data_IF_146004733481
#
_entry.id   IF_146004733481
#
_cell.length_a   1.000
_cell.length_b   1.000
_cell.length_c   1.000
_cell.angle_alpha   90.00
_cell.angle_beta   90.00
_cell.angle_gamma   90.00
#
_symmetry.space_group_name_H-M   'P 1'
#
loop_
_entity.id
_entity.type
_entity.pdbx_description
1 polymer ?
#
# COMPACT_ATOMS: atom_id res chain seq x y z
N UNK A 1 -12.14 -0.37 -13.78
CA UNK A 1 -12.24 -1.28 -13.30
C UNK A 1 -12.98 -2.59 -13.86
N UNK A 2 -11.98 -3.59 -13.92
CA UNK A 2 -11.96 -4.78 -14.82
C UNK A 2 -13.68 -5.78 -14.47
N UNK A 3 -14.88 -6.01 -15.22
CA UNK A 3 -15.80 -7.06 -14.80
C UNK A 3 -15.83 -8.25 -14.34
N UNK A 4 -14.84 -8.91 -14.73
CA UNK A 4 -14.44 -10.36 -14.41
C UNK A 4 -13.56 -10.10 -12.65
N UNK A 5 -13.55 -9.27 -11.85
CA UNK A 5 -12.53 -8.95 -10.77
C UNK A 5 -13.28 -8.40 -9.70
N UNK A 6 -13.16 -9.25 -8.77
CA UNK A 6 -14.25 -8.38 -7.44
C UNK A 6 -13.34 -7.06 -6.83
N UNK A 7 -13.75 -6.13 -6.53
CA UNK A 7 -13.11 -5.02 -5.40
C UNK A 7 -13.84 -5.12 -4.34
N UNK A 8 -12.82 -5.57 -3.47
CA UNK A 8 -13.58 -5.02 -1.82
C UNK A 8 -12.63 -3.77 -1.19
N UNK A 9 -13.31 -2.76 -0.61
CA UNK A 9 -12.45 -1.17 0.02
C UNK A 9 -11.60 -1.38 0.92
N UNK A 10 -10.59 -1.92 0.53
CA UNK A 10 -9.48 -1.64 1.79
C UNK A 10 -8.98 -0.60 2.90
N UNK A 11 -8.76 0.66 2.09
CA UNK A 11 -8.19 2.03 2.99
C UNK A 11 -8.28 3.12 2.05
N UNK A 12 -8.24 4.01 2.60
CA UNK A 12 -7.95 5.47 2.01
C UNK A 12 -6.46 5.70 2.31
N UNK A 13 -5.30 5.94 1.34
CA UNK A 13 -4.03 6.75 1.87
C UNK A 13 -3.95 8.01 1.01
N UNK A 14 -3.76 9.01 2.45
CA UNK A 14 -3.75 10.21 2.48
C UNK A 14 -2.20 10.79 2.33
N UNK A 15 -1.51 11.60 1.14
CA UNK A 15 -0.40 11.94 1.50
C UNK A 15 -0.46 13.24 1.89
N UNK A 16 0.45 13.71 2.96
CA UNK A 16 -0.05 14.77 3.99
C UNK A 16 2.01 15.16 4.18
N UNK A 17 1.77 16.46 3.83
CA UNK A 17 3.00 17.68 4.07
C UNK A 17 2.89 18.37 5.22
N UNK A 18 3.28 17.87 6.10
CA UNK A 18 3.07 18.52 7.30
C UNK A 18 4.69 19.08 8.36
N UNK A 19 5.46 18.26 8.04
CA UNK A 19 7.05 18.01 8.36
C UNK A 19 7.35 17.88 9.26
N UNK A 20 6.28 16.23 9.54
CA UNK A 20 6.39 15.65 10.91
C UNK A 20 7.04 13.95 9.89
N UNK A 21 7.55 13.50 10.95
CA UNK A 21 8.22 12.19 10.39
C UNK A 21 7.45 11.13 12.05
N UNK A 22 6.15 11.07 12.01
CA UNK A 22 5.83 9.81 12.67
C UNK A 22 5.25 8.59 11.91
N UNK A 23 4.76 7.60 12.73
CA UNK A 23 4.47 6.72 12.23
C UNK A 23 5.62 5.80 11.93
N UNK A 24 5.00 4.08 11.35
CA UNK A 24 5.34 3.84 11.06
C UNK A 24 6.46 3.64 10.25
N UNK A 25 7.75 3.68 9.82
CA UNK A 25 9.12 3.47 9.05
C UNK A 25 9.50 2.93 8.10
N UNK A 26 8.97 2.64 6.49
CA UNK A 26 9.69 1.78 5.81
C UNK A 26 11.00 3.07 4.93
N UNK A 27 12.02 2.56 5.30
CA UNK A 27 13.46 2.63 4.85
C UNK A 27 13.63 2.79 2.85
N UNK A 28 12.98 1.52 2.56
CA UNK A 28 12.90 1.03 0.75
C UNK A 28 12.43 2.19 0.52
N UNK A 29 11.18 2.30 0.78
CA UNK A 29 10.16 3.31 0.17
C UNK A 29 9.76 4.70 0.95
N UNK A 30 11.05 4.87 2.04
CA UNK A 30 11.65 6.30 1.87
C UNK A 30 10.37 6.99 2.81
N UNK A 31 9.45 6.57 3.77
CA UNK A 31 7.70 6.74 3.75
C UNK A 31 7.31 6.26 4.90
N UNK A 32 6.67 7.54 5.83
CA UNK A 32 5.68 6.95 7.27
C UNK A 32 4.35 6.83 6.79
N UNK A 33 4.04 5.70 7.45
CA UNK A 33 2.26 5.50 7.37
C UNK A 33 1.90 5.72 8.71
N UNK A 34 0.84 6.51 9.12
CA UNK A 34 0.10 6.52 10.53
C UNK A 34 -1.02 6.45 9.99
N UNK A 35 -1.53 4.61 11.14
CA UNK A 35 -3.06 5.07 10.85
C UNK A 35 -4.21 6.11 11.32
N UNK A 36 -5.24 6.36 10.97
CA UNK A 36 -6.12 7.64 11.68
C UNK A 36 -7.12 7.29 12.53
N UNK A 37 -6.98 7.39 14.10
CA UNK A 37 -7.59 6.85 14.96
C UNK A 37 -9.55 7.08 14.77
N UNK A 38 -9.80 7.59 13.53
CA UNK A 38 -11.26 7.56 13.38
C UNK A 38 -11.77 6.39 13.31
N UNK A 39 -13.46 6.16 12.53
CA UNK A 39 -14.09 5.08 12.56
C UNK A 39 -13.85 4.39 10.99
N UNK A 40 -12.79 5.01 10.37
CA UNK A 40 -13.01 4.34 8.44
C UNK A 40 -11.23 4.09 8.55
N UNK A 41 -11.33 3.07 8.18
CA UNK A 41 -9.74 2.96 7.34
C UNK A 41 -9.10 3.66 6.33
N UNK A 42 -8.51 4.74 7.36
CA UNK A 42 -7.95 5.93 6.31
C UNK A 42 -6.13 5.91 7.07
N UNK A 43 -5.55 5.97 5.91
CA UNK A 43 -4.18 6.18 6.44
C UNK A 43 -3.39 7.37 6.16
N UNK A 44 -2.13 7.86 7.11
CA UNK A 44 -1.51 8.91 6.73
C UNK A 44 -0.80 8.59 5.88
N UNK A 45 0.47 9.15 4.67
CA UNK A 45 1.71 9.03 4.22
C UNK A 45 2.30 10.45 4.01
N UNK A 46 3.59 10.26 4.66
CA UNK A 46 4.60 11.08 4.78
C UNK A 46 5.85 10.61 3.66
N UNK A 47 6.25 11.31 3.34
CA UNK A 47 7.31 11.15 2.47
C UNK A 47 8.65 11.64 2.46
N UNK A 48 9.79 11.24 2.60
CA UNK A 48 11.34 11.75 2.29
C UNK A 48 11.12 12.09 1.66
N UNK A 49 12.22 13.50 1.69
CA UNK A 49 12.27 13.97 -0.07
C UNK A 49 12.91 13.16 -0.92
N UNK A 50 14.03 12.56 -0.53
CA UNK A 50 14.83 11.50 -1.18
C UNK A 50 13.76 9.91 -1.61
N UNK A 51 12.31 10.13 -1.19
CA UNK A 51 11.18 8.72 -1.21
C UNK A 51 11.71 8.13 -2.78
N UNK A 52 12.10 7.36 -2.95
CA UNK A 52 12.08 6.44 -4.71
C UNK A 52 10.44 6.64 -5.43
N UNK A 53 9.69 6.42 -4.69
CA UNK A 53 8.27 6.10 -4.88
C UNK A 53 7.85 7.16 -5.91
N UNK A 54 7.06 6.66 -7.42
CA UNK A 54 6.24 7.94 -8.18
C UNK A 54 5.00 8.77 -7.40
N UNK A 55 5.73 9.78 -8.11
CA UNK A 55 5.10 11.43 -7.85
C UNK A 55 4.03 11.25 -7.66
N UNK A 56 2.55 10.20 -7.84
CA UNK A 56 1.51 10.27 -7.96
C UNK A 56 1.40 9.44 -6.42
N UNK A 57 1.65 8.53 -6.48
CA UNK A 57 1.74 7.96 -4.99
C UNK A 57 2.19 9.15 -3.39
N UNK A 58 2.68 10.18 -4.05
CA UNK A 58 3.79 10.88 -2.99
C UNK A 58 2.48 12.41 -2.83
N UNK A 59 1.63 12.69 -3.72
CA UNK A 59 1.14 13.70 -3.67
C UNK A 59 -0.41 13.87 -4.31
N UNK A 60 -1.09 12.70 -4.59
CA UNK A 60 -2.32 12.51 -4.77
C UNK A 60 -3.17 11.35 -4.02
N UNK A 61 -4.28 11.35 -3.06
CA UNK A 61 -4.31 10.50 -2.36
C UNK A 61 -4.80 9.20 -3.21
N UNK A 62 -5.15 7.98 -2.75
CA UNK A 62 -4.83 6.92 -3.37
C UNK A 62 -6.18 5.95 -2.67
N UNK A 63 -6.96 5.28 -3.42
CA UNK A 63 -8.29 4.60 -2.62
C UNK A 63 -7.03 3.40 -3.18
N UNK A 64 -7.33 2.04 -2.01
CA UNK A 64 -6.68 0.87 -1.67
C UNK A 64 -8.15 -0.37 -1.83
N UNK A 65 -7.87 -1.34 -2.88
CA UNK A 65 -9.02 -2.63 -2.84
C UNK A 65 -8.35 -3.76 -2.94
N UNK A 66 -8.85 -4.78 -2.07
CA UNK A 66 -8.92 -6.03 -2.08
C UNK A 66 -9.15 -6.27 -3.69
N UNK A 67 -8.66 -7.80 -3.71
CA UNK A 67 -8.53 -8.48 -5.19
C UNK A 67 -8.42 -9.56 -5.03
N UNK A 68 -9.03 -10.65 -5.77
CA UNK A 68 -9.48 -12.11 -6.19
C UNK A 68 -7.64 -12.15 -6.77
N UNK A 69 -7.64 -11.79 -7.24
CA UNK A 69 -6.06 -11.92 -8.49
C UNK A 69 -5.79 -10.35 -9.15
N UNK A 70 -4.58 -10.56 -8.42
CA UNK A 70 -3.93 -9.31 -8.66
C UNK A 70 -3.09 -9.29 -9.80
N UNK A 71 -2.87 -10.29 -10.94
CA UNK A 71 -2.03 -10.20 -12.04
C UNK A 71 -3.43 -9.96 -13.26
N UNK A 72 -4.32 -10.58 -12.89
CA UNK A 72 -5.37 -9.97 -13.96
C UNK A 72 -6.21 -8.45 -13.53
N UNK A 73 -6.10 -8.05 -12.30
CA UNK A 73 -6.16 -6.96 -12.05
C UNK A 73 -5.35 -5.91 -12.65
N UNK A 74 -4.28 -6.04 -12.52
CA UNK A 74 -3.09 -5.01 -13.41
C UNK A 74 -2.67 -5.18 -14.89
N UNK A 75 -3.41 -6.55 -15.33
CA UNK A 75 -2.86 -6.69 -16.83
C UNK A 75 -3.64 -5.56 -17.68
N UNK A 76 -2.87 -5.06 -18.31
CA UNK A 76 -2.82 -3.90 -19.29
C UNK A 76 -3.15 -2.53 -18.82
N UNK A 77 -2.98 -2.46 -17.50
CA UNK A 77 -2.69 -0.78 -16.58
C UNK A 77 -1.33 -0.23 -16.93
N UNK A 78 -1.19 1.17 -16.47
CA UNK A 78 0.02 1.47 -16.30
C UNK A 78 0.49 1.29 -14.03
N UNK A 79 1.66 0.38 -14.79
CA UNK A 79 1.61 -0.05 -12.70
C UNK A 79 2.90 1.05 -12.95
N UNK A 80 2.47 1.41 -11.74
CA UNK A 80 4.10 2.69 -11.26
C UNK A 80 4.74 2.15 -9.81
N UNK A 81 3.96 0.83 -9.17
CA UNK A 81 4.71 0.46 -7.81
C UNK A 81 4.35 -1.01 -8.24
N UNK A 82 5.22 -1.88 -7.96
CA UNK A 82 4.96 -3.34 -7.63
C UNK A 82 4.78 -3.94 -9.34
N UNK A 83 4.27 -5.42 -9.16
CA UNK A 83 3.85 -6.27 -8.10
C UNK A 83 4.96 -6.73 -6.97
N UNK A 84 4.80 -6.60 -5.86
CA UNK A 84 5.68 -6.74 -4.87
C UNK A 84 4.95 -7.39 -3.53
N UNK A 85 5.40 -8.38 -3.15
CA UNK A 85 5.63 -9.02 -1.59
C UNK A 85 5.85 -8.77 -0.53
N UNK A 86 4.91 -7.86 -0.17
CA UNK A 86 5.77 -6.99 1.42
C UNK A 86 6.16 -8.20 2.67
N UNK A 87 5.11 -8.59 2.76
CA UNK A 87 4.88 -10.15 3.31
C UNK A 87 4.70 -11.40 2.76
N UNK A 88 4.73 -12.52 3.18
CA UNK A 88 4.50 -13.74 2.59
C UNK A 88 2.86 -13.66 2.41
N UNK A 89 2.43 -14.58 1.44
CA UNK A 89 0.87 -13.87 0.82
C UNK A 89 0.31 -12.68 1.06
N UNK A 90 1.36 -11.78 0.91
CA UNK A 90 0.40 -9.81 0.32
C UNK A 90 0.78 -9.59 -0.56
N UNK A 91 0.37 -9.28 -1.70
CA UNK A 91 0.76 -9.11 -2.74
C UNK A 91 0.16 -7.20 -2.98
N UNK A 92 0.99 -6.45 -3.38
CA UNK A 92 0.62 -5.67 -3.67
C UNK A 92 1.27 -4.84 -4.78
N UNK A 93 -0.02 -4.14 -5.66
CA UNK A 93 0.81 -2.84 -6.64
C UNK A 93 -0.26 -1.40 -6.88
N UNK A 94 0.80 -0.62 -7.74
CA UNK A 94 -0.23 0.53 -7.39
C UNK A 94 -0.19 0.46 -9.29
N UNK A 95 -1.76 0.62 -9.69
CA UNK A 95 -1.98 1.64 -10.71
C UNK A 95 -1.90 2.99 -10.84
N UNK A 96 -1.33 3.87 -12.00
CA UNK A 96 -1.97 4.83 -12.27
C UNK A 96 -3.42 4.66 -13.43
N UNK A 97 -4.61 4.88 -12.16
CA UNK A 97 -5.36 5.42 -13.40
C UNK A 97 -5.97 6.68 -13.86
N UNK A 98 -5.88 6.93 -15.34
CA UNK A 98 -5.56 8.43 -15.87
C UNK A 98 -5.45 9.27 -14.63
N UNK A 99 -4.07 9.43 -14.11
CA UNK A 99 -3.71 10.23 -12.17
C UNK A 99 -4.10 10.18 -11.43
N UNK A 100 -4.76 9.39 -11.34
CA UNK A 100 -5.63 8.80 -9.89
C UNK A 100 -4.50 7.22 -9.45
N UNK A 101 -3.73 7.30 -8.95
CA UNK A 101 -2.98 6.31 -7.91
C UNK A 101 -4.28 5.11 -7.51
N UNK A 102 -4.20 3.81 -7.80
CA UNK A 102 -5.29 3.06 -7.15
C UNK A 102 -4.04 2.04 -6.61
N UNK A 103 -4.25 1.33 -5.44
CA UNK A 103 -3.37 0.68 -4.96
C UNK A 103 -4.06 -0.80 -5.21
N UNK A 104 -4.10 -2.02 -5.39
CA UNK A 104 -4.74 -3.24 -5.46
C UNK A 104 -3.97 -4.35 -4.59
N UNK A 105 -5.00 -5.20 -3.83
CA UNK A 105 -3.74 -5.84 -2.52
C UNK A 105 -4.39 -7.63 -2.92
N UNK A 106 -3.73 -8.16 -3.03
CA UNK A 106 -4.30 -9.85 -2.97
C UNK A 106 -3.57 -10.60 -1.98
N UNK A 107 -4.39 -10.85 -0.81
CA UNK A 107 -4.01 -11.24 0.19
C UNK A 107 -5.05 -12.62 0.68
N UNK A 108 -4.60 -13.84 0.67
CA UNK A 108 -5.26 -15.32 1.67
C UNK A 108 -5.64 -14.72 3.22
N UNK A 109 -4.85 -13.50 3.82
CA UNK A 109 -4.94 -13.14 5.22
C UNK A 109 -5.75 -12.64 5.36
N UNK A 110 -6.45 -13.32 6.69
CA UNK A 110 -7.24 -12.41 7.75
C UNK A 110 -6.83 -11.61 8.16
N UNK A 111 -7.56 -10.89 8.09
CA UNK A 111 -7.15 -9.67 9.41
C UNK A 111 -6.51 -9.69 11.01
N UNK A 112 -6.79 -11.14 11.35
CA UNK A 112 -6.01 -11.63 13.08
C UNK A 112 -4.85 -12.20 12.63
N UNK A 113 -4.78 -12.89 11.35
CA UNK A 113 -3.03 -12.99 10.94
C UNK A 113 -2.26 -12.08 10.83
N UNK A 114 -2.88 -11.23 10.08
CA UNK A 114 -2.11 -10.16 9.22
C UNK A 114 -1.66 -9.46 10.85
N UNK A 115 -2.54 -9.08 12.05
CA UNK A 115 -2.07 -8.39 13.10
C UNK A 115 -1.01 -9.34 14.04
N UNK A 116 -1.22 -10.68 13.76
CA UNK A 116 -0.55 -11.54 14.93
C UNK A 116 0.92 -11.13 14.09
N UNK A 117 1.15 -11.07 12.29
CA UNK A 117 2.42 -11.28 11.93
C UNK A 117 3.20 -10.36 11.62
N UNK A 118 2.62 -8.86 11.74
CA UNK A 118 2.61 -7.46 11.55
C UNK A 118 3.84 -7.38 12.91
N UNK A 119 3.22 -7.94 14.25
CA UNK A 119 3.81 -8.31 15.23
C UNK A 119 4.85 -8.73 15.89
N UNK A 120 4.66 -9.86 14.90
CA UNK A 120 6.14 -10.88 15.01
C UNK A 120 7.76 -10.58 14.58
N UNK A 121 7.61 -9.30 13.54
CA UNK A 121 8.61 -8.75 12.85
C UNK A 121 9.36 -9.81 11.61
N UNK A 122 7.57 -10.08 11.43
CA UNK A 122 8.80 -11.27 9.84
C UNK A 122 7.82 -10.66 8.49
N UNK A 123 7.56 -9.66 8.13
CA UNK A 123 7.30 -8.69 7.18
C UNK A 123 8.92 -8.17 6.28
N UNK A 124 8.89 -8.30 4.99
CA UNK A 124 9.76 -8.04 4.43
C UNK A 124 10.35 -6.58 3.99
N UNK A 125 9.67 -5.84 4.62
CA UNK A 125 9.82 -4.54 4.63
C UNK A 125 10.69 -4.42 5.99
N UNK A 126 10.94 -5.52 6.92
CA UNK A 126 11.23 -5.36 8.14
C UNK A 126 12.70 -6.35 8.42
N UNK A 127 12.82 -6.84 7.23
CA UNK A 127 14.08 -8.24 7.34
C UNK A 127 15.13 -6.93 7.06
N UNK A 128 15.91 -7.26 8.18
CA UNK A 128 17.49 -7.10 7.84
C UNK A 128 18.50 -8.31 7.38
N UNK A 129 19.41 -7.72 6.35
CA UNK A 129 19.96 -8.36 5.52
C UNK A 129 20.65 -9.38 6.38
N UNK A 130 20.71 -10.20 6.66
CA UNK A 130 21.58 -11.26 7.17
C UNK A 130 22.55 -11.64 5.62
#
# INVERSE_FOLDING_TARGET
>A
MKKTIQYQFHHLGIPLEDGINEGIYSEKAGMYTTDNPGKFRVQWHRFTADSPLHTLIKTVPHVAFKVEDLDAAIEGEEVILGPYEPIDDYRVAIINDAGVPVELIQTTLDDEELWARARSGRGALYRSDE
#
